data_IF_343349169169
#
_entry.id   IF_343349169169
#
_cell.length_a   1.000
_cell.length_b   1.000
_cell.length_c   1.000
_cell.angle_alpha   90.00
_cell.angle_beta   90.00
_cell.angle_gamma   90.00
#
_symmetry.space_group_name_H-M   'P 1'
#
loop_
_entity.id
_entity.type
_entity.pdbx_description
1 polymer ?
#
# COMPACT_ATOMS: atom_id res chain seq x y z
N UNK A 1 10.08 35.14 18.97
CA UNK A 1 10.70 33.86 18.45
C UNK A 1 10.57 32.77 19.42
N UNK A 2 9.79 31.23 19.52
CA UNK A 2 9.82 30.80 20.39
C UNK A 2 10.04 29.51 19.61
N UNK A 3 11.38 28.87 19.73
CA UNK A 3 11.94 27.33 19.11
C UNK A 3 11.00 25.97 19.51
N UNK A 4 10.37 25.36 18.45
CA UNK A 4 9.47 24.65 19.17
C UNK A 4 10.66 23.28 19.61
N UNK A 5 10.13 22.72 20.66
CA UNK A 5 10.67 22.23 21.83
C UNK A 5 11.09 20.20 21.71
N UNK A 6 9.73 20.12 20.25
CA UNK A 6 9.15 18.90 20.35
C UNK A 6 9.44 17.30 19.40
N UNK A 7 11.18 17.78 18.96
CA UNK A 7 11.64 16.65 17.79
C UNK A 7 12.63 16.38 18.55
N UNK A 8 13.02 17.06 19.82
CA UNK A 8 14.07 16.18 21.12
C UNK A 8 14.13 14.82 21.73
N UNK A 9 12.64 15.30 21.89
CA UNK A 9 12.27 14.19 22.90
C UNK A 9 11.76 12.57 22.58
N UNK A 10 11.28 12.90 20.90
CA UNK A 10 11.33 11.63 20.14
C UNK A 10 12.50 11.02 19.72
N UNK A 11 13.85 11.77 19.70
CA UNK A 11 14.80 11.13 19.32
C UNK A 11 15.53 10.43 20.53
N UNK A 12 14.66 11.29 21.80
CA UNK A 12 15.71 10.06 23.12
C UNK A 12 14.64 9.34 23.28
N UNK A 13 13.64 8.91 23.11
CA UNK A 13 12.26 8.28 23.19
C UNK A 13 13.00 6.77 22.69
N UNK A 14 13.63 6.99 21.39
CA UNK A 14 14.08 6.39 20.16
C UNK A 14 15.74 5.59 20.90
N UNK A 15 16.26 6.32 21.53
CA UNK A 15 17.88 5.92 21.83
C UNK A 15 17.64 5.40 22.78
N UNK A 16 16.53 5.45 23.74
CA UNK A 16 15.87 4.72 24.96
C UNK A 16 15.39 3.79 24.55
N UNK A 17 14.76 2.83 23.26
CA UNK A 17 14.03 1.94 23.35
C UNK A 17 15.20 1.05 22.53
N UNK A 18 16.23 1.48 21.70
CA UNK A 18 17.17 0.27 21.52
C UNK A 18 18.34 0.03 22.34
N UNK A 19 18.36 1.09 23.40
CA UNK A 19 19.25 0.09 24.81
C UNK A 19 18.51 -1.24 25.69
N UNK A 20 17.16 -0.48 25.23
CA UNK A 20 16.33 -1.94 25.61
C UNK A 20 16.18 -2.96 24.62
N UNK A 21 16.04 -2.83 23.83
CA UNK A 21 15.47 -3.74 22.43
C UNK A 21 16.92 -4.81 22.44
N UNK A 22 17.97 -4.28 21.99
CA UNK A 22 19.48 -5.45 22.08
C UNK A 22 19.65 -5.70 20.89
N UNK A 23 18.41 -5.77 19.83
CA UNK A 23 18.50 -5.77 18.51
C UNK A 23 17.27 -5.26 17.65
N UNK A 24 17.15 -5.41 16.23
CA UNK A 24 16.19 -4.48 15.30
C UNK A 24 15.07 -5.54 15.71
N UNK A 25 15.17 -6.86 15.07
CA UNK A 25 13.87 -7.55 15.48
C UNK A 25 13.44 -7.49 17.24
N UNK A 26 14.01 -7.22 17.67
CA UNK A 26 12.99 -7.11 19.22
C UNK A 26 12.37 -5.67 19.19
N UNK A 27 13.19 -4.39 18.99
CA UNK A 27 12.40 -3.10 18.03
C UNK A 27 11.09 -3.42 17.92
N UNK A 28 10.97 -4.40 16.56
CA UNK A 28 10.35 -4.17 15.51
C UNK A 28 9.33 -5.56 16.31
N UNK A 29 9.12 -6.38 17.36
CA UNK A 29 8.81 -7.27 17.76
C UNK A 29 8.10 -6.33 18.97
N UNK A 30 8.35 -5.80 19.16
CA UNK A 30 7.92 -4.51 20.75
C UNK A 30 6.83 -3.70 20.06
N UNK A 31 7.35 -3.02 18.96
CA UNK A 31 6.53 -2.21 18.04
C UNK A 31 5.42 -2.94 17.78
N UNK A 32 5.43 -4.20 17.69
CA UNK A 32 4.21 -4.79 17.12
C UNK A 32 3.28 -5.63 18.62
N UNK A 33 3.87 -5.36 18.95
CA UNK A 33 3.45 -6.74 20.42
C UNK A 33 2.95 -5.81 21.21
N UNK A 34 2.18 -4.53 21.03
CA UNK A 34 1.15 -3.36 22.00
C UNK A 34 -0.29 -3.77 21.70
N UNK A 35 -0.77 -5.13 20.52
CA UNK A 35 -1.84 -5.64 20.43
C UNK A 35 -2.09 -6.78 20.88
N UNK A 36 -3.19 -7.09 21.61
CA UNK A 36 -3.30 -8.48 22.27
C UNK A 36 -3.83 -9.14 20.96
N UNK A 37 -2.89 -10.30 20.92
CA UNK A 37 -3.96 -11.30 20.04
C UNK A 37 -4.35 -12.28 20.49
N UNK A 38 -5.90 -12.15 20.83
CA UNK A 38 -6.56 -13.27 20.46
C UNK A 38 -5.89 -14.37 20.00
N UNK A 39 -6.53 -15.86 20.22
CA UNK A 39 -6.04 -17.14 19.33
C UNK A 39 -6.87 -17.90 18.75
N UNK A 40 -6.07 -18.02 17.42
CA UNK A 40 -6.69 -18.38 16.04
C UNK A 40 -7.74 -19.54 16.59
N UNK A 41 -9.49 -18.74 15.64
CA UNK A 41 -10.55 -19.90 16.11
C UNK A 41 -10.23 -21.07 14.43
N UNK A 42 -10.19 -21.85 14.88
CA UNK A 42 -10.55 -22.69 13.31
C UNK A 42 -11.65 -22.26 12.46
N UNK A 43 -11.50 -22.41 11.35
CA UNK A 43 -12.37 -22.02 10.01
C UNK A 43 -12.85 -23.56 9.85
N UNK A 44 -13.36 -24.29 9.73
CA UNK A 44 -13.77 -25.53 8.56
C UNK A 44 -13.89 -25.45 7.70
N UNK A 45 -13.06 -26.30 6.92
CA UNK A 45 -13.13 -26.33 5.32
C UNK A 45 -14.47 -26.36 4.75
N UNK A 46 -14.52 -25.94 3.17
CA UNK A 46 -15.59 -25.58 3.03
C UNK A 46 -15.52 -26.70 2.01
N UNK A 47 -17.12 -27.42 1.93
CA UNK A 47 -17.02 -28.98 1.17
C UNK A 47 -16.86 -28.27 -0.46
N UNK A 48 -16.08 -29.30 -1.40
CA UNK A 48 -16.33 -29.02 -2.72
C UNK A 48 -17.33 -28.91 -3.43
N UNK A 49 -18.03 -27.78 -4.06
CA UNK A 49 -18.78 -27.49 -5.07
C UNK A 49 -18.44 -27.71 -6.16
N UNK A 50 -19.06 -28.72 -7.07
CA UNK A 50 -18.36 -29.11 -8.18
C UNK A 50 -18.88 -27.84 -9.38
N UNK A 51 -17.76 -28.38 -10.31
CA UNK A 51 -17.45 -27.11 -11.33
C UNK A 51 -18.69 -27.43 -12.20
N UNK A 52 -19.66 -26.19 -12.60
CA UNK A 52 -20.14 -26.32 -13.88
C UNK A 52 -19.11 -25.89 -14.81
N UNK A 53 -19.26 -26.73 -16.32
CA UNK A 53 -17.84 -26.42 -17.59
C UNK A 53 -18.57 -24.94 -17.27
N UNK A 54 -17.62 -24.03 -17.33
CA UNK A 54 -17.69 -22.65 -18.52
C UNK A 54 -16.90 -23.26 -19.47
N UNK A 55 -17.39 -22.60 -21.14
CA UNK A 55 -16.52 -22.25 -22.02
C UNK A 55 -15.38 -21.47 -21.63
N UNK A 56 -14.06 -22.00 -22.33
CA UNK A 56 -13.46 -21.38 -22.20
C UNK A 56 -13.06 -20.09 -23.12
N UNK A 57 -13.30 -19.06 -22.40
CA UNK A 57 -12.51 -17.77 -23.32
C UNK A 57 -11.57 -17.57 -23.60
N UNK A 58 -11.73 -17.49 -25.25
CA UNK A 58 -10.26 -17.35 -25.44
C UNK A 58 -9.39 -16.14 -25.05
N UNK A 59 -8.13 -17.37 -24.91
CA UNK A 59 -6.73 -17.12 -24.40
C UNK A 59 -6.57 -15.19 -24.60
N UNK A 60 -6.77 -14.38 -23.54
CA UNK A 60 -6.62 -13.21 -24.01
C UNK A 60 -5.05 -12.54 -23.74
N UNK A 61 -4.11 -12.17 -24.86
CA UNK A 61 -2.76 -11.67 -24.97
C UNK A 61 -2.58 -11.66 -23.59
N UNK A 62 -1.36 -12.06 -23.02
CA UNK A 62 -1.11 -11.77 -21.90
C UNK A 62 -0.71 -10.41 -21.17
N UNK A 63 -1.10 -9.53 -20.99
CA UNK A 63 -0.90 -8.06 -20.67
C UNK A 63 0.85 -8.08 -20.18
N UNK A 64 1.70 -6.88 -20.01
CA UNK A 64 2.80 -6.49 -19.68
C UNK A 64 2.69 -6.35 -18.38
N UNK A 65 1.42 -5.44 -18.09
CA UNK A 65 1.25 -4.93 -16.53
C UNK A 65 -0.09 -5.11 -16.54
N UNK A 66 -0.34 -5.21 -15.08
CA UNK A 66 -1.76 -5.51 -14.21
C UNK A 66 -1.26 -4.45 -13.04
N UNK A 67 -2.05 -3.31 -13.11
CA UNK A 67 -2.21 -2.48 -12.15
C UNK A 67 -3.53 -1.92 -11.07
N UNK A 68 -2.74 -2.67 -10.04
CA UNK A 68 -4.12 -3.07 -9.07
C UNK A 68 -3.91 -1.50 -8.17
N UNK A 69 -4.69 -0.85 -7.45
CA UNK A 69 -5.54 0.46 -6.93
C UNK A 69 -6.37 -0.20 -6.20
N UNK A 70 -5.80 -0.21 -4.41
CA UNK A 70 -6.59 -0.45 -3.44
C UNK A 70 -7.13 0.54 -2.39
N UNK A 71 -8.39 1.60 -3.37
CA UNK A 71 -8.89 2.43 -2.13
C UNK A 71 -9.34 1.89 -0.58
N UNK A 72 -9.27 2.08 0.17
CA UNK A 72 -9.83 2.35 1.37
C UNK A 72 -10.38 3.69 1.42
N UNK A 73 -11.50 4.72 1.19
CA UNK A 73 -12.30 5.82 1.25
C UNK A 73 -12.96 6.11 2.47
N UNK A 74 -12.92 5.24 3.51
CA UNK A 74 -13.97 5.00 4.33
C UNK A 74 -13.82 6.22 5.55
N UNK A 75 -13.12 6.87 5.32
CA UNK A 75 -12.67 7.93 6.86
C UNK A 75 -13.26 9.12 5.73
N UNK A 76 -12.09 10.35 6.74
CA UNK A 76 -11.79 11.94 6.57
C UNK A 76 -11.62 11.83 4.97
N UNK A 77 -10.64 10.94 4.57
CA UNK A 77 -10.26 11.24 3.01
C UNK A 77 -11.01 10.73 2.11
N UNK A 78 -12.00 10.18 2.32
CA UNK A 78 -13.08 10.27 1.28
C UNK A 78 -14.04 11.37 1.29
N UNK A 79 -14.09 12.18 2.69
CA UNK A 79 -15.30 13.24 2.92
C UNK A 79 -14.20 14.18 1.88
N UNK A 80 -13.67 14.19 2.23
CA UNK A 80 -12.42 15.27 1.33
C UNK A 80 -12.55 15.07 -0.09
N UNK A 81 -12.79 13.98 -0.51
CA UNK A 81 -13.05 13.88 -2.30
C UNK A 81 -12.04 13.18 -3.03
N UNK A 82 -10.51 13.15 -1.97
CA UNK A 82 -9.20 12.25 -2.36
C UNK A 82 -9.55 10.86 -3.49
N UNK A 83 -10.50 10.14 -2.78
CA UNK A 83 -10.61 9.27 -3.60
C UNK A 83 -11.31 9.05 -4.90
N UNK A 84 -12.17 9.92 -5.16
CA UNK A 84 -12.69 10.21 -6.34
C UNK A 84 -11.84 10.85 -7.56
N UNK A 85 -10.95 11.76 -6.99
CA UNK A 85 -10.28 12.39 -7.33
C UNK A 85 -8.92 11.70 -8.26
N UNK A 86 -8.63 10.79 -7.26
CA UNK A 86 -7.35 10.14 -7.73
C UNK A 86 -8.24 8.91 -8.88
N UNK A 87 -9.04 8.19 -8.48
CA UNK A 87 -9.94 7.13 -9.84
C UNK A 87 -10.03 8.06 -11.29
N UNK A 88 -10.85 9.32 -11.22
CA UNK A 88 -10.46 10.18 -12.20
C UNK A 88 -9.17 10.70 -12.59
N UNK A 89 -8.34 10.73 -11.97
CA UNK A 89 -6.83 10.73 -12.53
C UNK A 89 -6.46 9.85 -12.64
N UNK A 90 -6.96 8.53 -12.81
CA UNK A 90 -6.55 7.04 -13.36
C UNK A 90 -7.24 7.23 -15.01
N UNK A 91 -8.63 7.66 -14.68
CA UNK A 91 -9.47 7.72 -15.62
C UNK A 91 -8.95 8.66 -16.93
N UNK A 92 -8.07 9.64 -16.71
CA UNK A 92 -7.64 10.18 -17.76
C UNK A 92 -6.66 9.92 -18.43
N UNK A 93 -6.10 8.87 -18.08
CA UNK A 93 -5.18 7.50 -19.27
C UNK A 93 -5.94 6.45 -19.40
N UNK A 94 -6.81 5.43 -18.84
CA UNK A 94 -7.26 4.67 -18.77
C UNK A 94 -6.30 2.98 -18.88
N UNK A 95 -7.03 2.25 -19.08
CA UNK A 95 -6.12 0.58 -20.04
C UNK A 95 -6.39 0.61 -21.25
N UNK A 96 -5.08 -0.11 -21.53
CA UNK A 96 -4.53 -0.76 -22.41
C UNK A 96 -4.86 -1.78 -22.63
N UNK A 97 -4.26 -2.57 -24.46
CA UNK A 97 -4.21 -3.57 -24.39
C UNK A 97 -3.06 -4.32 -23.82
N UNK A 98 -2.40 -3.86 -23.14
CA UNK A 98 -1.01 -3.91 -22.76
C UNK A 98 -0.61 -3.53 -21.16
N UNK A 99 -1.68 -2.56 -20.62
CA UNK A 99 -1.66 -2.21 -19.45
C UNK A 99 -2.94 -2.22 -19.23
N UNK A 100 -3.33 -3.30 -18.01
CA UNK A 100 -4.92 -3.06 -17.11
C UNK A 100 -4.45 -2.38 -16.08
N UNK A 101 -5.83 -1.57 -15.77
CA UNK A 101 -6.06 -0.82 -14.46
C UNK A 101 -7.21 -1.45 -13.78
N UNK A 102 -6.91 -1.95 -12.43
CA UNK A 102 -8.04 -1.94 -11.64
C UNK A 102 -8.55 -1.25 -10.52
N UNK A 103 -9.20 -0.83 -10.31
CA UNK A 103 -9.57 -0.07 -8.85
C UNK A 103 -10.49 -0.81 -7.80
N UNK A 104 -10.09 -1.53 -7.15
CA UNK A 104 -11.41 -1.54 -5.70
C UNK A 104 -11.25 -0.36 -4.58
N UNK A 105 -12.71 0.25 -4.69
CA UNK A 105 -12.75 1.11 -3.66
C UNK A 105 -13.97 1.29 -3.17
N UNK A 106 -13.96 1.46 -1.49
CA UNK A 106 -15.43 2.08 -1.00
C UNK A 106 -15.16 3.64 -0.43
N UNK A 107 -15.96 4.10 -0.08
CA UNK A 107 -15.98 5.65 0.40
C UNK A 107 -17.16 6.18 1.29
N UNK A 108 -16.76 6.74 2.32
CA UNK A 108 -17.47 7.41 2.73
C UNK A 108 -17.78 8.96 2.51
N UNK A 109 -18.63 9.31 2.37
CA UNK A 109 -18.29 11.13 1.41
C UNK A 109 -19.71 11.97 2.53
N UNK A 110 -19.56 13.28 1.94
CA UNK A 110 -21.08 14.42 2.47
C UNK A 110 -22.08 13.76 1.10
N UNK A 111 -23.26 14.48 1.39
CA UNK A 111 -24.59 15.13 0.77
C UNK A 111 -24.12 16.16 0.17
N UNK A 112 -23.03 17.04 0.77
CA UNK A 112 -23.08 18.67 0.45
C UNK A 112 -24.02 19.65 0.38
N UNK A 113 -24.79 19.21 1.33
CA UNK A 113 -25.61 19.98 1.95
C UNK A 113 -24.84 21.00 3.33
N UNK A 114 -25.74 22.04 3.47
CA UNK A 114 -25.57 22.49 5.09
C UNK A 114 -25.46 21.97 6.34
N UNK A 115 -25.75 20.67 6.43
CA UNK A 115 -25.58 19.74 7.33
C UNK A 115 -24.60 18.66 7.36
N UNK A 116 -24.07 18.82 6.13
CA UNK A 116 -22.93 18.06 5.80
C UNK A 116 -23.30 16.30 6.00
N UNK A 117 -24.30 15.70 5.52
CA UNK A 117 -24.45 14.47 6.02
C UNK A 117 -23.61 13.57 6.04
N UNK A 118 -23.28 12.23 6.26
CA UNK A 118 -22.24 11.62 5.87
C UNK A 118 -23.46 10.45 4.78
N UNK A 119 -22.81 10.05 3.87
CA UNK A 119 -23.71 8.88 2.56
C UNK A 119 -22.11 7.66 3.05
N UNK A 120 -22.88 6.37 2.77
CA UNK A 120 -21.77 5.42 3.07
C UNK A 120 -22.23 4.86 1.57
N UNK A 121 -21.17 4.67 0.82
CA UNK A 121 -21.75 3.79 -0.58
C UNK A 121 -21.63 1.98 0.27
N UNK A 122 -22.86 1.66 -0.88
CA UNK A 122 -23.05 0.40 -1.03
C UNK A 122 -22.40 -1.03 -1.22
N UNK A 123 -21.24 -1.15 -0.77
CA UNK A 123 -20.31 -2.35 -0.99
C UNK A 123 -18.97 -1.12 -1.41
N UNK A 124 -18.12 -2.87 -1.57
CA UNK A 124 -16.93 -2.08 -2.69
C UNK A 124 -17.55 -2.15 -4.13
N UNK A 125 -17.20 -1.58 -4.62
CA UNK A 125 -16.84 -1.45 -6.34
C UNK A 125 -15.70 -1.51 -6.76
N UNK A 126 -15.92 -2.42 -7.75
CA UNK A 126 -14.28 -2.98 -8.64
C UNK A 126 -14.23 -2.06 -9.97
N UNK A 127 -13.60 -1.35 -10.62
CA UNK A 127 -13.66 -0.83 -11.44
C UNK A 127 -12.23 -1.52 -12.65
N UNK A 128 -12.56 -1.67 -14.14
CA UNK A 128 -12.38 -1.47 -14.77
C UNK A 128 -11.60 -0.34 -15.39
N UNK A 129 -10.70 0.74 -15.51
CA UNK A 129 -10.71 1.40 -15.31
C UNK A 129 -10.41 2.12 -17.60
N UNK A 130 -11.41 2.89 -17.50
CA UNK A 130 -11.24 3.20 -19.04
C UNK A 130 -11.45 4.73 -19.12
N UNK A 131 -10.25 4.97 -20.22
CA UNK A 131 -10.46 6.50 -21.01
C UNK A 131 -11.25 7.26 -20.92
N UNK A 132 -11.67 8.43 -20.12
CA UNK A 132 -12.44 9.66 -20.06
C UNK A 132 -12.18 10.67 -19.97
N UNK A 133 -12.86 12.02 -19.82
CA UNK A 133 -12.52 12.92 -19.42
C UNK A 133 -13.40 13.62 -18.57
N UNK A 134 -14.60 12.62 -18.09
CA UNK A 134 -15.79 13.15 -17.14
C UNK A 134 -15.13 13.25 -15.36
N UNK A 135 -15.58 14.25 -15.51
CA UNK A 135 -15.16 14.55 -13.62
C UNK A 135 -15.86 13.36 -12.82
N UNK A 136 -17.55 12.92 -13.41
CA UNK A 136 -17.48 11.50 -12.77
C UNK A 136 -16.75 10.43 -12.80
N UNK A 137 -17.01 9.55 -12.21
CA UNK A 137 -16.44 7.89 -12.20
C UNK A 137 -17.30 7.15 -13.07
N UNK A 138 -16.94 7.06 -14.47
CA UNK A 138 -17.51 6.49 -15.56
C UNK A 138 -17.60 4.81 -15.45
N UNK A 139 -16.24 4.47 -15.53
CA UNK A 139 -15.45 3.07 -15.74
C UNK A 139 -16.36 1.86 -15.58
N UNK A 140 -16.58 0.85 -16.06
CA UNK A 140 -17.54 0.27 -15.77
C UNK A 140 -17.15 -0.90 -14.65
N UNK A 141 -18.03 -0.91 -13.62
CA UNK A 141 -17.88 -1.88 -12.32
C UNK A 141 -17.86 -3.20 -13.23
N UNK A 142 -16.99 -3.76 -12.85
CA UNK A 142 -16.83 -5.27 -13.36
C UNK A 142 -17.06 -6.76 -11.79
N UNK A 143 -17.24 -5.57 -10.94
CA UNK A 143 -17.67 -6.42 -9.76
C UNK A 143 -18.35 -5.73 -8.54
N UNK A 144 -18.78 -5.99 -7.47
CA UNK A 144 -19.13 -5.80 -6.51
C UNK A 144 -19.59 -6.41 -4.99
N UNK A 145 -18.71 -6.00 -4.05
CA UNK A 145 -18.47 -6.80 -2.80
C UNK A 145 -19.42 -6.31 -1.93
N UNK A 146 -20.11 -7.22 -1.40
CA UNK A 146 -21.25 -6.38 0.10
C UNK A 146 -19.74 -6.54 1.04
N UNK A 147 -18.58 -6.92 0.98
CA UNK A 147 -17.71 -6.68 2.33
C UNK A 147 -17.24 -5.25 2.01
N UNK A 148 -17.86 -5.04 3.39
CA UNK A 148 -17.74 -3.29 3.40
C UNK A 148 -16.13 -2.94 4.17
N UNK A 149 -15.62 -3.94 4.91
CA UNK A 149 -14.20 -3.32 5.41
C UNK A 149 -13.25 -3.72 4.87
N UNK A 150 -12.51 -2.41 4.05
CA UNK A 150 -11.16 -1.97 3.22
C UNK A 150 -10.33 -2.03 4.52
N UNK A 151 -10.24 -2.07 5.69
CA UNK A 151 -9.17 -2.83 6.24
C UNK A 151 -9.05 -3.79 6.65
N UNK A 152 -9.86 -4.82 6.18
CA UNK A 152 -9.27 -6.58 6.06
C UNK A 152 -8.08 -6.57 5.27
N UNK A 153 -7.38 -7.20 5.76
CA UNK A 153 -6.33 -7.66 4.60
C UNK A 153 -6.98 -8.93 3.89
N UNK A 154 -7.62 -9.47 4.21
CA UNK A 154 -8.67 -10.80 3.44
C UNK A 154 -9.38 -10.14 2.15
N UNK A 155 -10.02 -8.94 2.69
CA UNK A 155 -10.61 -8.11 1.61
C UNK A 155 -9.71 -7.43 0.16
N UNK A 156 -8.37 -7.39 0.57
CA UNK A 156 -7.06 -6.87 -0.36
C UNK A 156 -6.29 -8.25 -1.04
N UNK A 157 -6.84 -8.98 -0.45
CA UNK A 157 -6.58 -10.58 -1.05
C UNK A 157 -7.34 -11.26 -1.86
N UNK A 158 -8.96 -11.03 -1.58
CA UNK A 158 -9.60 -11.47 -2.67
C UNK A 158 -9.70 -10.57 -3.51
N UNK A 159 -9.78 -9.26 -3.84
CA UNK A 159 -9.14 -8.23 -4.73
C UNK A 159 -7.87 -8.52 -5.59
N UNK A 160 -7.39 -8.59 -5.08
CA UNK A 160 -5.68 -9.22 -5.98
C UNK A 160 -6.15 -10.18 -6.94
N UNK A 161 -5.77 -11.71 -5.78
CA UNK A 161 -6.31 -12.48 -6.29
C UNK A 161 -7.59 -12.68 -7.88
N UNK A 162 -8.41 -12.18 -7.90
CA UNK A 162 -9.90 -12.17 -8.66
C UNK A 162 -8.86 -11.26 -9.83
N UNK A 163 -8.54 -10.24 -9.41
CA UNK A 163 -8.32 -9.97 -11.00
C UNK A 163 -6.61 -10.21 -11.37
N UNK A 164 -5.63 -10.46 -10.71
CA UNK A 164 -4.69 -11.02 -11.06
C UNK A 164 -5.10 -12.49 -12.15
N UNK A 165 -6.05 -13.20 -11.60
CA UNK A 165 -6.83 -14.48 -12.71
C UNK A 165 -7.70 -13.85 -13.80
N UNK A 166 -8.46 -13.07 -13.62
CA UNK A 166 -9.34 -12.07 -15.13
C UNK A 166 -8.40 -11.06 -15.77
N UNK A 167 -7.49 -10.82 -15.34
CA UNK A 167 -6.16 -10.14 -16.13
C UNK A 167 -4.95 -9.97 -16.48
N UNK A 168 -4.44 -11.42 -16.68
CA UNK A 168 -2.93 -12.01 -16.43
C UNK A 168 -2.15 -11.21 -17.17
N UNK A 169 -1.09 -10.79 -16.57
CA UNK A 169 -0.10 -9.86 -16.63
C UNK A 169 1.56 -10.27 -16.18
N UNK A 170 2.47 -10.29 -16.93
CA UNK A 170 3.95 -10.98 -16.44
C UNK A 170 4.22 -9.72 -15.74
N UNK A 171 3.97 -9.01 -15.16
CA UNK A 171 4.11 -7.38 -14.37
C UNK A 171 2.89 -7.06 -13.39
N UNK A 172 3.24 -7.37 -12.31
CA UNK A 172 2.18 -6.72 -11.55
C UNK A 172 2.70 -5.18 -10.16
N UNK A 173 2.06 -4.04 -10.73
CA UNK A 173 1.94 -3.31 -9.44
C UNK A 173 0.60 -3.42 -8.45
N UNK A 174 0.51 -3.15 -7.35
CA UNK A 174 -0.16 -3.49 -6.01
C UNK A 174 0.16 -1.72 -5.59
N UNK A 175 -0.79 -0.81 -5.51
CA UNK A 175 -0.91 0.62 -4.84
C UNK A 175 -2.06 -0.26 -3.47
N UNK A 176 -1.82 0.48 -2.43
CA UNK A 176 -2.77 0.40 -1.95
C UNK A 176 -2.54 1.88 -0.73
N UNK A 177 -4.21 2.71 -0.98
CA UNK A 177 -4.64 4.13 -0.38
C UNK A 177 -4.77 3.90 0.53
N UNK A 178 -4.06 4.94 1.25
CA UNK A 178 -5.33 5.00 2.18
C UNK A 178 -4.28 6.11 3.35
N UNK A 179 -4.47 6.77 4.83
CA UNK A 179 -3.62 7.06 6.08
C UNK A 179 -2.93 5.61 5.33
N UNK A 180 -1.18 6.00 6.86
CA UNK A 180 -0.85 5.01 6.92
C UNK A 180 -0.05 5.73 8.01
N UNK A 181 0.68 4.01 9.41
CA UNK A 181 0.96 4.58 10.55
C UNK A 181 2.10 3.79 10.50
N UNK A 182 2.78 3.50 9.76
CA UNK A 182 4.15 2.97 9.60
C UNK A 182 3.83 1.51 10.47
N UNK A 183 4.55 0.93 10.90
CA UNK A 183 4.55 -0.13 11.82
C UNK A 183 3.69 -0.37 12.24
N UNK A 184 2.65 0.64 12.23
CA UNK A 184 0.77 0.03 13.08
C UNK A 184 -0.25 0.08 11.85
N UNK A 185 0.51 0.07 10.50
CA UNK A 185 -0.58 -0.16 9.60
C UNK A 185 -0.92 0.71 8.50
N UNK A 186 -1.70 0.62 7.71
CA UNK A 186 -2.26 1.27 6.41
C UNK A 186 -4.01 0.68 6.16
N UNK A 187 -4.48 1.84 5.70
CA UNK A 187 -5.60 1.26 4.50
C UNK A 187 -6.76 1.58 6.02
N UNK A 188 -6.65 2.53 6.62
CA UNK A 188 -8.04 2.44 7.82
C UNK A 188 -9.19 2.46 7.09
N UNK A 189 -10.42 1.88 7.77
CA UNK A 189 -11.56 2.22 7.63
C UNK A 189 -12.49 2.22 8.85
N UNK A 190 -13.33 3.56 9.22
CA UNK A 190 -13.50 4.18 10.33
C UNK A 190 -14.71 3.76 10.57
N UNK A 191 -15.56 2.82 9.77
CA UNK A 191 -17.03 2.51 9.81
C UNK A 191 -16.98 1.05 10.62
N UNK A 192 -16.02 0.36 9.80
CA UNK A 192 -15.53 -1.03 10.82
C UNK A 192 -14.28 -0.91 11.72
N UNK A 193 -13.70 0.05 12.08
CA UNK A 193 -12.47 0.41 13.31
C UNK A 193 -11.21 -0.37 12.70
N UNK A 194 -11.21 -1.08 11.68
CA UNK A 194 -10.15 -1.97 10.93
C UNK A 194 -9.00 -1.52 10.39
N UNK A 195 -7.87 -1.76 10.72
CA UNK A 195 -7.30 -1.17 9.65
C UNK A 195 -5.89 -2.61 9.38
N UNK A 196 -5.11 -2.41 8.22
CA UNK A 196 -4.19 -3.32 8.25
C UNK A 196 -3.10 -3.18 8.16
N UNK A 197 -2.70 -3.91 9.45
CA UNK A 197 -1.66 -4.30 9.94
C UNK A 197 -0.61 -4.44 8.91
N UNK A 198 0.89 -4.24 9.82
CA UNK A 198 2.25 -4.39 8.46
C UNK A 198 2.32 -6.00 8.52
N UNK A 199 1.54 -6.56 9.56
CA UNK A 199 2.13 -8.04 9.43
C UNK A 199 1.30 -8.52 9.12
N UNK A 200 -0.48 -8.00 9.11
CA UNK A 200 -1.34 -8.72 8.04
C UNK A 200 -1.11 -8.12 6.72
N UNK A 201 -0.45 -7.28 6.18
CA UNK A 201 0.07 -6.91 5.06
C UNK A 201 0.37 -7.72 4.44
N UNK A 202 1.86 -7.92 5.03
CA UNK A 202 2.74 -9.27 5.19
C UNK A 202 2.04 -10.51 4.49
N UNK A 203 0.81 -11.27 5.40
CA UNK A 203 0.50 -11.99 5.32
C UNK A 203 -0.29 -11.77 3.80
N UNK A 204 -1.14 -10.98 3.86
CA UNK A 204 -1.78 -10.64 2.30
C UNK A 204 -1.12 -10.75 1.02
N UNK A 205 0.10 -9.86 1.03
CA UNK A 205 1.27 -10.23 0.16
C UNK A 205 2.00 -11.70 -0.36
N UNK A 206 2.12 -12.20 0.75
CA UNK A 206 2.37 -13.35 0.75
C UNK A 206 1.05 -14.69 0.20
N UNK A 207 -0.16 -14.29 -0.12
CA UNK A 207 -1.31 -14.91 -0.68
C UNK A 207 -1.07 -14.71 -1.90
N UNK A 208 -1.00 -13.34 -2.16
CA UNK A 208 -1.31 -12.89 -3.71
C UNK A 208 0.05 -13.12 -4.32
N UNK A 209 0.82 -13.22 -3.58
CA UNK A 209 2.31 -14.02 -4.55
C UNK A 209 2.28 -15.38 -4.53
N UNK A 210 1.77 -16.44 -3.96
CA UNK A 210 1.26 -17.60 -4.22
C UNK A 210 -0.04 -17.70 -5.41
N UNK A 211 -0.50 -17.01 -5.11
CA UNK A 211 -1.71 -16.68 -6.80
C UNK A 211 -0.82 -16.30 -7.87
N UNK A 212 -0.03 -15.32 -7.99
CA UNK A 212 0.63 -14.70 -9.18
C UNK A 212 1.81 -15.66 -9.46
N UNK A 213 1.88 -16.43 -8.17
CA UNK A 213 2.94 -17.44 -8.79
C UNK A 213 4.55 -16.68 -9.06
N UNK A 214 4.83 -15.75 -8.16
CA UNK A 214 5.80 -15.00 -7.63
C UNK A 214 5.62 -13.74 -6.90
N UNK A 215 6.58 -12.98 -6.85
CA UNK A 215 6.51 -11.88 -5.80
C UNK A 215 5.51 -10.99 -6.63
N UNK A 216 5.03 -9.94 -6.03
CA UNK A 216 4.02 -8.78 -6.61
C UNK A 216 5.87 -7.92 -7.23
N UNK A 217 5.77 -7.78 -8.36
CA UNK A 217 6.87 -6.85 -9.04
C UNK A 217 7.11 -5.05 -8.67
N UNK A 218 5.92 -4.67 -7.90
CA UNK A 218 6.13 -3.04 -7.38
C UNK A 218 4.61 -3.51 -6.43
N UNK A 219 5.28 -3.14 -5.15
CA UNK A 219 4.34 -2.58 -3.86
C UNK A 219 4.14 -1.18 -4.16
N UNK A 220 3.61 -0.24 -3.98
CA UNK A 220 3.77 0.92 -3.65
C UNK A 220 2.28 1.20 -2.67
N UNK A 221 2.74 2.27 -1.36
CA UNK A 221 1.71 2.72 -0.36
C UNK A 221 1.71 4.15 -0.90
N UNK A 222 0.28 4.74 -1.43
CA UNK A 222 0.07 6.04 -1.33
C UNK A 222 -0.40 6.49 0.17
N UNK A 223 0.43 6.20 0.82
CA UNK A 223 0.04 6.63 2.86
C UNK A 223 1.51 6.90 3.54
N UNK A 224 1.20 7.92 4.55
CA UNK A 224 1.95 8.39 5.10
C UNK A 224 2.68 6.94 5.51
N UNK A 225 4.35 7.58 5.89
CA UNK A 225 5.19 6.79 7.08
C UNK A 225 5.36 5.06 6.26
N UNK A 226 5.23 5.02 5.44
CA UNK A 226 5.67 3.20 4.85
C UNK A 226 6.69 2.72 4.71
N UNK A 227 7.44 4.14 4.05
CA UNK A 227 9.26 3.46 3.99
C UNK A 227 9.86 3.65 4.76
N UNK A 228 9.31 3.11 6.14
CA UNK A 228 10.26 2.58 7.36
C UNK A 228 11.13 1.15 7.11
N UNK A 229 12.29 0.97 8.10
CA UNK A 229 13.18 0.09 7.75
C UNK A 229 12.19 -1.36 8.35
N UNK A 230 11.56 -1.18 9.18
CA UNK A 230 10.46 -2.15 9.72
C UNK A 230 9.41 -2.84 9.00
N UNK A 231 8.74 -2.06 8.20
CA UNK A 231 7.59 -2.30 7.34
C UNK A 231 8.27 -3.02 6.04
N UNK A 232 9.29 -2.49 5.54
CA UNK A 232 10.27 -2.88 4.41
C UNK A 232 10.72 -4.34 4.33
N UNK A 233 11.42 -4.37 5.63
CA UNK A 233 11.71 -5.69 6.44
C UNK A 233 10.40 -6.95 6.23
N UNK A 234 9.51 -7.06 6.86
CA UNK A 234 8.14 -7.47 6.77
C UNK A 234 7.56 -8.00 5.02
N UNK A 235 7.99 -6.97 3.93
CA UNK A 235 7.60 -7.16 2.71
C UNK A 235 8.19 -7.79 1.80
N UNK A 236 9.40 -7.33 2.30
CA UNK A 236 10.51 -7.63 1.50
C UNK A 236 10.73 -9.30 0.92
N UNK A 237 10.21 -10.24 1.29
CA UNK A 237 9.85 -11.60 0.80
C UNK A 237 8.65 -11.86 -0.61
N UNK A 238 7.61 -10.62 -0.41
CA UNK A 238 6.73 -10.41 -1.01
C UNK A 238 6.44 -10.01 -2.19
N UNK A 239 7.28 -8.84 -2.48
CA UNK A 239 7.70 -7.90 -3.32
C UNK A 239 8.97 -7.64 -3.96
N UNK A 240 9.11 -7.41 -5.30
CA UNK A 240 10.45 -7.10 -5.60
C UNK A 240 11.08 -5.90 -5.37
N UNK A 241 9.74 -5.01 -5.78
CA UNK A 241 10.29 -3.14 -5.31
C UNK A 241 9.01 -2.38 -4.04
N UNK A 242 9.69 -2.00 -3.62
CA UNK A 242 8.86 -1.37 -2.60
C UNK A 242 8.75 0.03 -2.58
N UNK A 243 7.79 1.05 -2.95
CA UNK A 243 7.39 2.50 -3.14
C UNK A 243 6.69 2.80 -2.00
N UNK A 244 7.33 3.72 -1.52
CA UNK A 244 6.25 4.45 -0.63
C UNK A 244 7.50 5.82 0.10
N UNK A 245 6.47 6.51 1.04
CA UNK A 245 7.32 7.55 1.73
C UNK A 245 7.66 7.64 3.31
N UNK A 246 8.44 8.09 3.38
CA UNK A 246 9.31 7.80 5.17
C UNK A 246 8.45 8.94 5.69
N UNK A 247 7.96 9.80 5.14
CA UNK A 247 7.22 10.83 5.85
C UNK A 247 5.62 10.75 5.47
N UNK A 248 4.89 11.65 5.98
CA UNK A 248 3.80 12.43 5.45
C UNK A 248 3.79 12.26 3.84
N UNK A 249 2.49 12.08 3.30
CA UNK A 249 2.23 12.19 2.05
C UNK A 249 1.21 13.58 1.79
N UNK A 250 1.65 14.07 0.42
CA UNK A 250 0.63 15.08 0.02
C UNK A 250 -0.86 14.70 -0.13
N UNK A 251 -1.81 15.39 0.63
CA UNK A 251 -3.21 15.16 0.68
C UNK A 251 -3.62 14.34 -1.02
N UNK A 252 -3.51 14.96 -2.47
CA UNK A 252 -3.94 14.91 -3.24
C UNK A 252 -3.43 12.89 -3.80
N UNK A 253 -2.32 12.41 -3.19
CA UNK A 253 -1.58 11.15 -3.03
C UNK A 253 -0.69 11.03 -4.01
N UNK A 254 -1.24 10.04 -4.97
CA UNK A 254 -0.21 10.12 -6.17
C UNK A 254 -0.86 10.58 -7.31
N UNK A 255 0.42 10.65 -8.37
CA UNK A 255 -0.15 11.74 -9.14
C UNK A 255 -1.05 10.41 -10.61
N UNK A 256 -1.69 9.70 -10.46
CA UNK A 256 -2.10 8.98 -11.17
C UNK A 256 -1.96 9.08 -12.94
N UNK A 257 -1.92 9.70 -13.15
CA UNK A 257 -2.30 10.21 -14.36
C UNK A 257 -0.43 10.30 -14.98
N UNK A 258 0.11 11.00 -14.56
CA UNK A 258 1.39 11.17 -14.51
C UNK A 258 2.04 9.72 -14.64
N UNK A 259 1.61 8.81 -13.70
CA UNK A 259 2.15 7.61 -13.49
C UNK A 259 2.04 6.85 -14.36
N UNK A 260 0.69 6.47 -14.31
CA UNK A 260 -0.38 5.47 -15.39
C UNK A 260 0.64 5.65 -17.04
N UNK A 261 0.70 7.33 -17.22
CA UNK A 261 1.39 7.85 -18.56
C UNK A 261 2.41 7.14 -19.00
N UNK A 262 3.74 6.73 -17.46
CA UNK A 262 4.90 6.44 -17.59
C UNK A 262 4.63 4.96 -17.92
N UNK A 263 3.73 3.94 -17.86
CA UNK A 263 3.97 2.84 -17.65
C UNK A 263 2.94 2.59 -19.38
N UNK A 264 2.20 3.39 -19.64
CA UNK A 264 2.24 3.15 -21.11
C UNK A 264 2.86 3.53 -22.32
N UNK A 265 4.25 4.37 -21.82
CA UNK A 265 4.76 4.37 -22.32
C UNK A 265 6.09 3.91 -22.45
N UNK A 266 6.25 3.26 -21.59
CA UNK A 266 7.00 2.00 -21.49
C UNK A 266 6.62 1.01 -21.11
N UNK A 267 6.12 0.03 -21.65
CA UNK A 267 5.22 -1.36 -20.96
C UNK A 267 6.18 -2.36 -20.60
N UNK A 268 7.14 -1.91 -21.57
CA UNK A 268 8.09 -3.31 -21.48
C UNK A 268 8.97 -2.87 -20.31
N UNK A 269 9.16 -1.99 -19.23
CA UNK A 269 9.77 -1.29 -17.96
C UNK A 269 9.87 -2.44 -16.90
N UNK A 270 11.01 -2.94 -16.47
CA UNK A 270 10.94 -3.80 -14.91
C UNK A 270 10.54 -3.22 -14.05
N UNK A 271 10.60 -4.15 -12.82
CA UNK A 271 10.07 -3.55 -11.52
C UNK A 271 10.94 -2.12 -11.32
N UNK A 272 12.22 -2.19 -11.25
CA UNK A 272 13.30 -0.76 -10.78
C UNK A 272 12.91 0.26 -11.28
N UNK A 273 12.42 -0.05 -12.76
CA UNK A 273 12.32 0.93 -13.74
C UNK A 273 10.73 2.06 -13.10
N UNK A 274 9.60 0.75 -12.95
CA UNK A 274 8.42 1.79 -12.36
C UNK A 274 8.58 1.88 -10.97
N UNK A 275 9.30 1.56 -10.10
CA UNK A 275 10.08 2.54 -8.73
C UNK A 275 10.71 3.71 -9.09
N UNK A 276 11.26 4.04 -10.16
CA UNK A 276 12.18 5.02 -10.66
C UNK A 276 11.06 5.78 -11.20
N UNK A 277 10.25 5.27 -12.11
CA UNK A 277 8.98 6.28 -12.49
C UNK A 277 8.32 6.98 -11.91
N UNK A 278 7.56 6.47 -10.51
CA UNK A 278 6.55 6.55 -9.49
C UNK A 278 7.93 7.68 -8.55
N UNK A 279 8.59 7.15 -8.17
CA UNK A 279 9.55 8.34 -7.36
C UNK A 279 9.70 9.59 -8.19
N UNK A 280 9.97 9.66 -9.49
CA UNK A 280 10.18 10.89 -10.64
C UNK A 280 9.13 11.53 -10.93
N UNK A 281 7.79 10.81 -10.85
CA UNK A 281 6.84 11.55 -10.97
C UNK A 281 6.10 12.12 -9.92
N UNK A 282 6.12 11.85 -8.71
CA UNK A 282 5.74 12.01 -7.47
C UNK A 282 6.84 13.43 -7.16
N UNK A 283 7.81 13.22 -7.19
CA UNK A 283 8.86 14.58 -7.19
C UNK A 283 8.48 15.71 -8.39
N UNK A 284 8.24 15.51 -9.11
CA UNK A 284 7.66 16.23 -10.39
C UNK A 284 6.49 17.37 -9.47
N UNK A 285 5.70 16.26 -9.52
CA UNK A 285 4.37 16.68 -8.98
C UNK A 285 4.21 17.90 -7.91
N UNK A 286 5.19 17.45 -6.99
CA UNK A 286 5.22 18.03 -5.22
C UNK A 286 6.66 18.79 -5.59
N UNK A 287 7.26 19.16 -6.62
CA UNK A 287 8.93 19.83 -6.50
C UNK A 287 8.77 20.78 -5.62
N UNK A 288 7.93 21.64 -5.29
CA UNK A 288 7.92 23.16 -4.46
C UNK A 288 7.53 22.48 -2.98
N UNK A 289 7.15 21.22 -2.93
CA UNK A 289 6.44 21.15 -1.17
C UNK A 289 8.17 20.15 -0.46
N UNK A 290 7.42 19.82 0.80
CA UNK A 290 8.32 19.07 1.72
C UNK A 290 7.49 17.87 0.99
N UNK A 291 7.97 17.09 0.11
CA UNK A 291 7.52 15.79 -0.46
C UNK A 291 8.68 15.24 -0.44
N UNK A 292 8.29 13.42 0.58
CA UNK A 292 9.32 12.18 0.16
C UNK A 292 9.18 10.88 -0.11
N UNK A 293 9.40 10.87 -1.36
CA UNK A 293 9.02 9.55 -1.94
C UNK A 293 10.62 8.34 -2.25
N UNK A 294 10.59 7.18 -1.99
CA UNK A 294 11.83 6.55 -2.44
C UNK A 294 11.48 5.06 -2.45
N UNK A 295 12.19 4.22 -3.65
CA UNK A 295 11.66 3.12 -4.44
C UNK A 295 13.05 1.81 -3.47
N UNK A 296 12.80 1.06 -3.15
CA UNK A 296 13.70 -0.03 -2.41
C UNK A 296 13.44 -1.49 -2.87
N UNK A 297 14.81 -1.95 -3.51
CA UNK A 297 14.93 -2.86 -4.06
C UNK A 297 15.06 -4.33 -3.01
N UNK A 298 13.82 -4.84 -3.24
CA UNK A 298 14.06 -6.03 -1.48
C UNK A 298 15.14 -7.02 -1.74
N UNK A 299 16.02 -7.12 -3.03
CA UNK A 299 16.86 -8.26 -3.11
C UNK A 299 18.10 -7.97 -2.38
N UNK A 300 18.11 -6.30 -2.24
CA UNK A 300 19.25 -5.52 -1.77
C UNK A 300 19.18 -5.51 0.26
N UNK A 301 17.84 -6.09 0.54
CA UNK A 301 17.75 -5.96 1.92
C UNK A 301 18.51 -7.04 2.40
N UNK A 302 18.90 -8.34 1.85
CA UNK A 302 19.48 -9.57 2.34
C UNK A 302 20.95 -8.66 3.42
N UNK A 303 20.97 -8.98 4.20
CA UNK A 303 21.74 -9.24 5.55
C UNK A 303 21.87 -7.60 6.24
N UNK A 304 21.11 -6.35 6.24
CA UNK A 304 20.47 -5.33 6.45
C UNK A 304 20.24 -5.59 7.80
N UNK A 305 19.44 -5.91 8.02
CA UNK A 305 19.52 -6.61 10.01
C UNK A 305 20.73 -6.44 10.64
N UNK A 306 21.73 -7.70 9.89
CA UNK A 306 22.68 -8.26 10.30
C UNK A 306 23.83 -6.88 10.34
N UNK A 307 23.75 -6.20 10.05
CA UNK A 307 24.60 -5.15 9.90
C UNK A 307 24.23 -4.04 10.71
N UNK A 308 22.88 -3.29 10.84
CA UNK A 308 22.29 -2.52 11.70
C UNK A 308 22.34 -3.50 13.27
N UNK A 309 22.57 -4.08 13.55
CA UNK A 309 22.54 -5.19 14.66
C UNK A 309 24.01 -5.11 14.97
N UNK A 310 25.06 -5.28 14.04
CA UNK A 310 26.18 -5.22 14.26
C UNK A 310 26.70 -3.93 14.63
N UNK A 311 26.05 -2.96 13.66
CA UNK A 311 26.23 -1.64 14.43
C UNK A 311 25.93 -0.61 15.65
N UNK A 312 24.63 -1.11 16.04
CA UNK A 312 23.69 -1.04 17.25
C UNK A 312 24.72 -1.59 18.19
N UNK A 313 25.20 -2.69 18.33
CA UNK A 313 26.00 -3.43 19.37
C UNK A 313 27.11 -3.07 19.38
N UNK A 314 28.35 -2.56 18.55
CA UNK A 314 29.26 -1.57 18.38
C UNK A 314 28.84 -0.10 18.92
N UNK A 315 28.17 -0.01 18.65
CA UNK A 315 27.33 1.59 19.47
C UNK A 315 27.28 1.39 20.50
N UNK A 316 26.66 0.12 21.22
CA UNK A 316 26.34 -0.36 22.65
C UNK A 316 27.75 -0.65 23.50
N UNK A 317 28.68 -1.15 22.71
CA UNK A 317 29.92 -1.78 23.34
C UNK A 317 31.03 -0.49 24.10
N UNK A 318 30.44 0.83 23.07
CA UNK A 318 31.43 2.68 23.41
C UNK A 318 30.70 3.01 23.99
N UNK A 319 31.24 3.28 25.24
CA UNK A 319 30.43 4.12 26.39
C UNK A 319 30.52 5.83 25.78
N UNK A 320 31.64 6.17 25.19
CA UNK A 320 31.03 7.98 24.21
C UNK A 320 29.88 7.53 22.80
N UNK A 321 30.73 6.72 22.50
CA UNK A 321 29.79 6.48 21.19
C UNK A 321 28.25 6.18 21.98
N UNK A 322 27.90 5.84 22.86
CA UNK A 322 26.39 5.95 23.54
C UNK A 322 25.69 7.41 24.36
N UNK A 323 26.50 7.66 24.79
CA UNK A 323 26.38 8.63 25.14
C UNK A 323 26.21 10.24 24.50
N UNK A 324 26.91 9.68 23.52
CA UNK A 324 26.46 11.07 21.91
C UNK A 324 25.35 10.30 21.23
N UNK A 325 24.85 8.87 21.29
CA UNK A 325 23.78 8.44 20.31
C UNK A 325 22.64 8.88 21.16
N UNK A 326 22.67 9.21 23.11
CA UNK A 326 21.60 9.22 23.77
C UNK A 326 21.49 10.52 24.37
N UNK A 327 22.16 11.40 23.27
CA UNK A 327 22.06 13.13 23.76
C UNK A 327 20.94 13.97 22.50
#
# INVERSE_FOLDING_TARGET
>A
MKRPLTISFLIALLAASFAAAGSFEDLYRNAAGAEGVAAPVAIPEAGAVAAVPAEEPAAAEEREWLVLVFISGVNDLGILNFANDDVNEMEQVGSTDKVAVVVEYNILSTDGSAANTLQFQRGAKTLHVQRDADPAITSPVIHESNDLDMGSWRHLVKFARRNILRFPAKKVLLVVWNHGSGTLGIASDDVSGNKISVRDLGRALGQIKSAKGGKIDVLATDACLMQMAGVAYELKDHADVVVGSEEIIAGPGYPYHTMLAAINADPGMDAAGMGRALVSRYDAAYANSRATLSALRTDRLGGFVQRLDAWTAAVMADPAAMSAAAS
#
